data_IF_700798777917
#
_entry.id   IF_700798777917
#
_cell.length_a   1.000
_cell.length_b   1.000
_cell.length_c   1.000
_cell.angle_alpha   90.00
_cell.angle_beta   90.00
_cell.angle_gamma   90.00
#
_symmetry.space_group_name_H-M   'P 1'
#
loop_
_entity.id
_entity.type
_entity.pdbx_description
1 polymer ?
#
# COMPACT_ATOMS: atom_id res chain seq x y z
N UNK A 1 1.74 3.29 25.53
CA UNK A 1 0.75 2.04 26.32
C UNK A 1 -0.72 2.93 26.47
N UNK A 2 -1.01 3.74 25.82
CA UNK A 2 -1.97 4.74 26.03
C UNK A 2 -2.59 5.18 24.63
N UNK A 3 -2.35 4.55 23.34
CA UNK A 3 -3.64 5.08 22.53
C UNK A 3 -4.53 4.30 21.99
N UNK A 4 -5.00 2.99 22.61
CA UNK A 4 -5.51 1.78 22.44
C UNK A 4 -6.99 2.39 23.52
N UNK A 5 -7.03 3.29 23.96
CA UNK A 5 -8.00 3.66 24.71
C UNK A 5 -9.43 4.58 23.47
N UNK A 6 -9.16 4.85 22.62
CA UNK A 6 -9.66 5.37 21.51
C UNK A 6 -10.39 4.61 20.42
N UNK A 7 -9.27 3.98 19.92
CA UNK A 7 -10.05 3.08 18.61
C UNK A 7 -11.02 2.27 19.30
N UNK A 8 -12.61 2.08 18.33
CA UNK A 8 -13.35 1.37 18.61
C UNK A 8 -12.54 -0.02 18.70
N UNK A 9 -13.27 -0.88 20.03
CA UNK A 9 -12.47 -2.14 19.59
C UNK A 9 -13.01 -2.87 18.29
N UNK A 10 -13.81 -2.64 17.61
CA UNK A 10 -14.16 -3.22 16.14
C UNK A 10 -12.93 -3.00 15.49
N UNK A 11 -11.83 -1.72 15.36
CA UNK A 11 -10.93 -1.72 14.87
C UNK A 11 -9.89 -2.46 14.75
N UNK A 12 -9.75 -2.68 16.21
CA UNK A 12 -8.52 -3.40 16.56
C UNK A 12 -8.63 -4.89 16.32
N UNK A 13 -10.03 -4.99 16.42
CA UNK A 13 -10.49 -6.66 15.63
C UNK A 13 -10.25 -6.80 14.13
N UNK A 14 -10.43 -6.04 13.44
CA UNK A 14 -10.30 -5.94 12.45
C UNK A 14 -8.54 -5.88 11.60
N UNK A 15 -7.97 -5.26 12.29
CA UNK A 15 -6.60 -5.73 12.13
C UNK A 15 -5.42 -6.52 12.37
N UNK A 16 -4.70 -7.17 11.49
CA UNK A 16 -4.42 -8.87 11.76
C UNK A 16 -3.20 -8.45 13.19
N UNK A 17 -3.15 -9.50 13.98
CA UNK A 17 -1.90 -9.58 15.00
C UNK A 17 -0.82 -9.88 14.33
N UNK A 18 -0.74 -10.78 13.22
CA UNK A 18 0.58 -11.39 12.10
C UNK A 18 1.16 -9.96 11.23
N UNK A 19 2.65 -10.17 11.48
CA UNK A 19 3.12 -9.39 10.83
C UNK A 19 2.63 -9.45 9.19
N UNK A 20 2.48 -10.85 8.72
CA UNK A 20 2.22 -10.82 7.49
C UNK A 20 0.87 -10.50 6.75
N UNK A 21 0.01 -10.76 7.86
CA UNK A 21 -1.58 -9.98 7.79
C UNK A 21 -1.38 -8.58 7.86
N UNK A 22 -1.48 -7.60 8.42
CA UNK A 22 -0.65 -6.63 8.67
C UNK A 22 -0.38 -6.07 7.33
N UNK A 23 0.72 -6.60 7.13
CA UNK A 23 1.91 -6.31 5.43
C UNK A 23 0.79 -6.63 4.14
N UNK A 24 0.15 -7.76 4.61
CA UNK A 24 -1.00 -7.92 2.90
C UNK A 24 -2.04 -6.43 3.31
N UNK A 25 -2.41 -6.23 4.11
CA UNK A 25 -3.47 -5.48 4.42
C UNK A 25 -2.73 -4.12 3.71
N UNK A 26 -2.02 -3.62 4.25
CA UNK A 26 -1.19 -2.80 3.51
C UNK A 26 -0.87 -2.46 2.13
N UNK A 27 -0.77 -3.33 1.92
CA UNK A 27 -0.37 -3.42 0.32
C UNK A 27 -1.73 -3.86 -0.32
N UNK A 28 -2.81 -4.14 -0.10
CA UNK A 28 -4.16 -4.11 -0.74
C UNK A 28 -4.47 -2.63 -0.27
N UNK A 29 -4.13 -2.13 0.59
CA UNK A 29 -4.66 -0.41 0.87
C UNK A 29 -3.79 0.34 0.11
N UNK A 30 -2.79 -0.08 -0.51
CA UNK A 30 -2.09 0.68 -1.16
C UNK A 30 -2.21 0.46 -2.96
N UNK A 31 -2.45 -1.10 -3.29
CA UNK A 31 -3.38 -1.16 -4.56
C UNK A 31 -4.63 -0.67 -4.54
N UNK A 32 -5.32 -0.71 -3.85
CA UNK A 32 -6.68 0.45 -4.12
C UNK A 32 -6.49 1.78 -4.26
N UNK A 33 -5.72 2.22 -3.80
CA UNK A 33 -5.49 3.37 -3.88
C UNK A 33 -5.44 4.10 -4.99
N UNK A 34 -4.70 3.08 -6.13
CA UNK A 34 -4.43 3.37 -7.48
C UNK A 34 -6.49 3.81 -8.39
N UNK A 35 -7.37 3.42 -7.66
CA UNK A 35 -8.81 3.14 -8.24
C UNK A 35 -9.43 4.85 -7.50
N UNK A 36 -8.35 5.30 -6.49
CA UNK A 36 -8.69 6.65 -6.28
C UNK A 36 -8.05 7.76 -7.56
N UNK A 37 -7.48 7.54 -8.90
CA UNK A 37 -6.75 8.30 -9.61
C UNK A 37 -7.52 7.73 -11.00
N UNK A 38 -7.26 8.46 -11.97
CA UNK A 38 -7.76 8.34 -13.58
C UNK A 38 -7.36 6.83 -13.93
N UNK A 39 -8.39 6.30 -14.40
CA UNK A 39 -9.76 6.40 -15.31
C UNK A 39 -11.05 6.65 -13.76
N UNK A 40 -10.48 5.79 -13.12
CA UNK A 40 -11.43 4.97 -12.23
C UNK A 40 -12.42 6.23 -11.01
N UNK A 41 -11.31 7.41 -10.83
CA UNK A 41 -11.80 8.81 -10.15
C UNK A 41 -12.51 8.30 -8.43
N UNK A 42 -12.26 6.89 -7.93
CA UNK A 42 -13.08 6.90 -6.35
C UNK A 42 -12.23 7.63 -5.27
N UNK A 43 -12.72 8.81 -5.71
CA UNK A 43 -11.65 9.49 -4.71
C UNK A 43 -11.72 9.51 -3.03
N UNK A 44 -12.77 8.77 -2.81
CA UNK A 44 -12.94 8.11 -1.26
C UNK A 44 -12.10 7.31 -0.72
N UNK A 45 -11.17 6.35 -1.96
CA UNK A 45 -10.63 5.34 -1.55
C UNK A 45 -9.40 5.77 -0.95
N UNK A 46 -8.83 6.89 -1.90
CA UNK A 46 -7.36 7.59 -1.21
C UNK A 46 -7.19 8.13 0.50
N UNK A 47 -9.05 8.56 0.48
CA UNK A 47 -8.76 8.71 2.19
C UNK A 47 -9.22 7.85 3.12
N UNK A 48 -9.45 6.48 2.38
CA UNK A 48 -9.96 5.44 3.57
C UNK A 48 -8.77 4.33 3.80
N UNK A 49 -7.55 4.54 2.69
CA UNK A 49 -6.57 3.71 2.33
C UNK A 49 -5.76 4.02 3.26
N UNK A 50 -5.60 5.90 2.74
CA UNK A 50 -4.36 6.65 3.74
C UNK A 50 -4.72 6.29 5.09
N UNK A 51 -6.30 6.60 5.83
CA UNK A 51 -6.70 6.38 6.98
C UNK A 51 -6.20 4.68 7.60
N UNK A 52 -6.86 3.96 6.90
CA UNK A 52 -6.57 2.43 7.25
C UNK A 52 -5.04 2.14 7.55
N UNK A 53 -3.92 2.88 6.79
CA UNK A 53 -2.75 2.89 6.75
C UNK A 53 -2.39 3.62 8.62
N UNK A 54 -2.80 4.89 8.60
CA UNK A 54 -2.67 5.42 10.30
C UNK A 54 -3.06 4.56 11.07
N UNK A 55 -4.42 3.89 10.98
CA UNK A 55 -4.86 2.73 11.85
C UNK A 55 -3.95 1.80 12.35
N UNK A 56 -3.06 1.59 10.88
CA UNK A 56 -1.60 0.08 11.12
C UNK A 56 -0.65 1.27 11.97
N UNK A 57 -0.76 2.28 11.60
CA UNK A 57 0.69 3.09 12.26
C UNK A 57 0.83 3.26 13.92
N UNK A 58 -0.70 3.89 14.30
CA UNK A 58 -1.02 4.50 15.74
C UNK A 58 -0.31 3.44 17.00
N UNK A 59 -0.02 1.88 16.82
CA UNK A 59 0.28 1.55 18.15
C UNK A 59 1.82 0.58 17.57
N UNK A 60 2.25 0.83 16.09
CA UNK A 60 3.33 0.14 15.51
C UNK A 60 4.62 0.43 16.50
N UNK A 61 5.80 -0.58 16.50
CA UNK A 61 6.30 -0.04 16.41
C UNK A 61 7.36 0.82 15.38
N UNK A 62 8.55 1.28 15.31
CA UNK A 62 8.64 2.25 14.24
C UNK A 62 9.48 1.04 13.11
N UNK A 63 10.06 -0.25 13.42
CA UNK A 63 10.29 -0.96 12.47
C UNK A 63 8.78 -1.50 11.44
N UNK A 64 7.99 -2.09 12.36
CA UNK A 64 6.86 -2.55 11.89
C UNK A 64 6.12 -1.39 10.85
N UNK A 65 6.14 0.04 11.35
CA UNK A 65 5.15 0.83 11.21
C UNK A 65 6.21 1.66 9.26
N UNK A 66 7.49 0.74 9.29
CA UNK A 66 7.90 0.79 8.43
C UNK A 66 7.91 -0.06 6.96
N UNK A 67 7.92 -1.54 7.62
CA UNK A 67 7.26 -2.46 7.05
C UNK A 67 5.94 -2.01 5.88
N UNK A 68 5.00 -1.66 6.75
CA UNK A 68 3.48 -1.46 6.29
C UNK A 68 3.56 0.11 5.96
N UNK A 69 3.76 0.59 5.81
CA UNK A 69 4.24 1.63 4.87
C UNK A 69 5.15 1.06 3.72
N UNK A 70 6.17 1.07 3.67
CA UNK A 70 6.78 0.13 2.28
C UNK A 70 5.61 -0.82 1.97
N UNK A 71 5.09 -1.61 1.95
CA UNK A 71 4.02 -2.45 1.64
C UNK A 71 2.93 -1.85 1.18
N UNK A 72 2.71 -0.75 1.72
CA UNK A 72 1.37 0.14 0.83
C UNK A 72 2.09 0.99 0.13
N UNK A 73 3.46 1.38 -0.09
CA UNK A 73 3.92 2.26 -1.43
C UNK A 73 4.43 0.89 -2.56
N UNK A 74 4.32 0.17 -2.17
CA UNK A 74 5.02 -1.11 -3.51
C UNK A 74 3.34 -1.57 -4.01
N UNK A 75 2.67 -1.60 -3.04
CA UNK A 75 1.14 -1.94 -3.57
C UNK A 75 1.02 -0.81 -4.48
N UNK A 76 0.60 0.38 -4.15
CA UNK A 76 0.06 1.94 -4.81
C UNK A 76 1.26 2.00 -6.16
N UNK A 77 2.31 2.20 -5.32
CA UNK A 77 3.33 2.24 -7.41
C UNK A 77 3.47 0.63 -7.61
N UNK A 78 3.96 -0.63 -7.30
CA UNK A 78 3.63 -1.75 -8.87
C UNK A 78 2.20 -1.52 -8.99
N UNK A 79 0.97 -1.09 -8.48
CA UNK A 79 0.10 -1.40 -9.37
C UNK A 79 -0.11 0.62 -10.24
N UNK A 80 0.25 0.96 -9.35
CA UNK A 80 -0.47 2.48 -9.99
C UNK A 80 0.71 2.90 -11.66
N UNK A 81 1.69 2.72 -11.52
CA UNK A 81 2.71 3.10 -12.54
C UNK A 81 3.40 1.84 -12.81
N UNK A 82 3.04 0.50 -13.28
CA UNK A 82 2.76 -0.75 -13.49
C UNK A 82 3.09 -0.57 -15.42
N UNK A 83 2.48 0.49 -15.45
CA UNK A 83 2.69 0.28 -17.29
C UNK A 83 4.04 1.07 -17.59
N UNK A 84 4.73 1.90 -16.95
CA UNK A 84 6.18 2.79 -16.73
C UNK A 84 6.94 1.33 -17.64
N UNK A 85 6.84 -0.07 -17.58
CA UNK A 85 7.46 -1.20 -17.89
C UNK A 85 7.11 -1.10 -19.55
N UNK A 86 6.40 -0.15 -20.23
CA UNK A 86 6.81 -0.22 -21.72
C UNK A 86 7.15 1.07 -22.20
N UNK A 87 7.90 2.04 -21.42
CA UNK A 87 8.30 2.90 -21.78
C UNK A 87 9.79 2.79 -21.43
N UNK A 88 9.92 1.87 -20.42
CA UNK A 88 11.34 1.17 -19.92
C UNK A 88 11.88 0.31 -21.05
N UNK A 89 11.10 -0.87 -21.75
CA UNK A 89 11.17 -1.94 -22.61
C UNK A 89 11.47 -0.96 -23.78
N UNK A 90 10.98 -0.03 -24.36
CA UNK A 90 10.82 0.75 -25.52
C UNK A 90 12.17 1.74 -25.85
N UNK A 91 12.71 2.35 -24.26
CA UNK A 91 13.37 3.15 -25.05
C UNK A 91 14.53 3.00 -24.34
N UNK A 92 14.63 1.76 -23.12
CA UNK A 92 15.78 1.21 -22.17
C UNK A 92 16.75 0.46 -23.12
N UNK A 93 15.99 -0.15 -24.43
CA UNK A 93 16.73 -1.73 -24.99
C UNK A 93 16.86 -2.38 -23.85
N UNK A 94 16.05 -2.86 -22.92
CA UNK A 94 16.81 -4.00 -21.64
C UNK A 94 15.96 -5.26 -21.81
N UNK A 95 14.81 -5.58 -22.88
CA UNK A 95 13.90 -6.38 -22.67
C UNK A 95 13.09 -6.70 -21.88
N UNK A 96 11.67 -6.83 -22.55
CA UNK A 96 10.37 -6.76 -21.47
C UNK A 96 10.27 -7.42 -19.29
N UNK A 97 11.19 -8.31 -20.02
CA UNK A 97 11.19 -8.96 -18.85
C UNK A 97 11.58 -8.40 -17.43
N UNK A 98 13.09 -7.48 -17.78
CA UNK A 98 13.80 -7.21 -17.09
C UNK A 98 13.16 -5.43 -17.42
N UNK A 99 12.28 -5.21 -18.07
CA UNK A 99 11.97 -3.89 -17.76
C UNK A 99 10.50 -4.05 -16.77
N UNK A 100 10.18 -4.92 -16.87
CA UNK A 100 8.78 -5.57 -15.55
C UNK A 100 9.41 -5.52 -14.51
N UNK A 101 10.77 -6.18 -14.16
CA UNK A 101 11.25 -5.94 -12.91
C UNK A 101 12.15 -5.05 -12.24
N UNK A 102 12.50 -4.21 -13.01
CA UNK A 102 12.47 -2.82 -12.55
C UNK A 102 11.26 -1.83 -11.69
N UNK A 103 10.34 -2.04 -13.06
CA UNK A 103 9.19 -1.60 -12.33
C UNK A 103 8.52 -2.11 -11.36
N UNK A 104 8.32 -3.12 -11.23
CA UNK A 104 7.61 -4.33 -9.97
C UNK A 104 8.49 -3.82 -8.30
#
# INVERSE_FOLDING_TARGET
MTALKFAPRVVADLIPSSPLGRSSLAFVAGALTVLAFAPYSLYLLAIATSALLFLLWLDAAPAAAFREGWMFGAGLLGVGVFWMHISIDQFGNVGTLLAMLITA
#
